data_IF_628010107362
#
_entry.id   IF_628010107362
#
_cell.length_a   1.000
_cell.length_b   1.000
_cell.length_c   1.000
_cell.angle_alpha   90.00
_cell.angle_beta   90.00
_cell.angle_gamma   90.00
#
_symmetry.space_group_name_H-M   'P 1'
#
loop_
_entity.id
_entity.type
_entity.pdbx_description
1 polymer ?
#
# COMPACT_ATOMS: atom_id res chain seq x y z
N UNK A 1 -15.00 -20.14 -99.93
CA UNK A 1 -15.99 -19.55 -98.92
C UNK A 1 -16.25 -20.54 -97.40
N UNK A 2 -15.44 -20.10 -96.56
CA UNK A 2 -14.90 -20.99 -95.25
C UNK A 2 -16.01 -21.16 -94.51
N UNK A 3 -16.92 -22.08 -94.10
CA UNK A 3 -18.06 -22.22 -93.00
C UNK A 3 -17.57 -21.63 -91.61
N UNK A 4 -17.79 -20.63 -91.32
CA UNK A 4 -16.90 -20.09 -89.97
C UNK A 4 -18.01 -21.37 -88.76
N UNK A 5 -17.20 -21.06 -87.76
CA UNK A 5 -17.59 -21.91 -86.80
C UNK A 5 -18.58 -21.18 -86.15
N UNK A 6 -19.99 -21.21 -85.74
CA UNK A 6 -20.97 -20.41 -84.97
C UNK A 6 -21.02 -20.77 -83.69
N UNK A 7 -20.26 -20.41 -82.41
CA UNK A 7 -20.28 -20.91 -81.43
C UNK A 7 -21.67 -19.93 -80.36
N UNK A 8 -22.67 -20.44 -80.10
CA UNK A 8 -23.56 -19.80 -79.42
C UNK A 8 -23.52 -19.20 -78.00
N UNK A 9 -22.73 -19.76 -77.39
CA UNK A 9 -22.11 -19.79 -75.99
C UNK A 9 -20.50 -19.97 -75.66
N UNK A 10 -20.15 -19.55 -75.18
CA UNK A 10 -18.87 -19.61 -74.21
C UNK A 10 -18.73 -19.08 -72.99
N UNK A 11 -18.41 -20.45 -72.06
CA UNK A 11 -18.16 -19.69 -70.72
C UNK A 11 -16.50 -20.30 -70.96
N UNK A 12 -15.65 -19.22 -70.37
CA UNK A 12 -13.98 -18.99 -70.20
C UNK A 12 -13.79 -18.55 -68.99
N UNK A 13 -12.56 -18.68 -68.49
CA UNK A 13 -11.82 -17.80 -67.27
C UNK A 13 -10.47 -17.30 -68.14
N UNK A 14 -10.55 -16.05 -67.91
CA UNK A 14 -9.56 -14.97 -68.67
C UNK A 14 -9.68 -14.20 -69.87
N UNK A 15 -8.59 -13.65 -70.50
CA UNK A 15 -8.94 -12.59 -71.43
C UNK A 15 -8.75 -13.15 -72.91
N UNK A 16 -9.83 -13.40 -73.65
CA UNK A 16 -9.99 -13.80 -74.80
C UNK A 16 -9.53 -13.54 -75.93
N UNK A 17 -8.69 -13.14 -76.63
CA UNK A 17 -8.35 -13.04 -78.12
C UNK A 17 -8.57 -14.16 -78.96
N UNK A 18 -9.72 -14.10 -79.45
CA UNK A 18 -10.10 -15.23 -80.28
C UNK A 18 -9.27 -15.54 -81.32
N UNK A 19 -9.18 -16.96 -82.10
CA UNK A 19 -8.94 -17.74 -82.72
C UNK A 19 -8.77 -16.67 -84.06
N UNK A 20 -8.40 -16.89 -85.09
CA UNK A 20 -8.29 -16.22 -86.26
C UNK A 20 -9.13 -16.64 -86.82
N UNK A 21 -10.36 -16.19 -87.43
CA UNK A 21 -11.71 -16.88 -88.54
C UNK A 21 -13.08 -17.54 -87.47
N UNK A 22 -12.92 -17.25 -85.82
CA UNK A 22 -14.35 -17.15 -85.30
C UNK A 22 -15.23 -15.61 -84.76
N UNK A 23 -16.41 -15.65 -84.95
CA UNK A 23 -17.40 -14.72 -84.74
C UNK A 23 -17.70 -15.09 -83.24
N UNK A 24 -17.98 -14.18 -82.43
CA UNK A 24 -18.62 -14.88 -81.19
C UNK A 24 -19.67 -13.72 -81.47
N UNK A 25 -20.87 -13.95 -81.41
CA UNK A 25 -21.92 -13.62 -81.79
C UNK A 25 -22.63 -12.94 -80.39
N UNK A 26 -22.28 -13.45 -79.24
CA UNK A 26 -22.89 -12.85 -77.64
C UNK A 26 -22.12 -13.42 -76.55
N UNK A 27 -21.04 -12.50 -75.77
CA UNK A 27 -20.61 -12.79 -74.59
C UNK A 27 -21.58 -12.71 -73.34
N UNK A 28 -21.54 -13.80 -72.70
CA UNK A 28 -22.97 -13.80 -71.94
C UNK A 28 -22.42 -13.87 -70.44
N UNK A 29 -21.11 -13.35 -70.44
CA UNK A 29 -20.58 -12.66 -69.28
C UNK A 29 -19.43 -13.37 -68.84
N UNK A 30 -18.23 -12.27 -67.99
CA UNK A 30 -16.96 -12.55 -67.46
C UNK A 30 -17.17 -12.13 -66.33
N UNK A 31 -16.29 -13.52 -65.93
CA UNK A 31 -16.10 -13.17 -63.86
C UNK A 31 -14.47 -12.19 -63.83
N UNK A 32 -14.99 -10.76 -63.36
CA UNK A 32 -13.28 -10.47 -63.15
C UNK A 32 -13.19 -10.75 -61.85
N UNK A 33 -11.86 -11.73 -62.12
CA UNK A 33 -11.27 -11.75 -60.46
C UNK A 33 -10.38 -10.63 -60.63
N UNK A 34 -11.00 -9.98 -59.32
CA UNK A 34 -10.61 -8.28 -58.55
C UNK A 34 -9.51 -9.39 -57.57
N UNK A 35 -7.97 -8.85 -57.89
CA UNK A 35 -7.20 -9.14 -56.30
C UNK A 35 -7.17 -8.60 -55.30
N UNK A 36 -6.83 -9.16 -54.64
CA UNK A 36 -7.09 -9.46 -53.25
C UNK A 36 -6.03 -8.37 -52.92
N UNK A 37 -6.27 -7.04 -52.55
CA UNK A 37 -5.17 -6.70 -52.23
C UNK A 37 -5.30 -5.82 -50.63
N UNK A 38 -3.98 -5.85 -49.68
CA UNK A 38 -3.84 -5.03 -48.59
C UNK A 38 -4.30 -3.38 -48.95
N UNK A 39 -4.81 -2.99 -47.85
CA UNK A 39 -5.77 -1.46 -48.05
C UNK A 39 -5.07 -1.13 -46.64
N UNK A 40 -5.29 -1.54 -45.28
CA UNK A 40 -4.70 -1.11 -43.74
C UNK A 40 -4.15 -2.14 -42.86
N UNK A 41 -3.54 -1.06 -42.48
CA UNK A 41 -2.82 -2.17 -40.82
C UNK A 41 -3.74 -1.54 -39.97
N UNK A 42 -4.14 -1.93 -38.98
CA UNK A 42 -4.58 -1.20 -37.38
C UNK A 42 -3.66 -2.18 -36.46
N UNK A 43 -2.51 -1.36 -35.31
CA UNK A 43 -1.98 -2.14 -34.84
C UNK A 43 -3.16 -1.86 -33.31
N UNK A 44 -3.22 -3.22 -32.24
CA UNK A 44 -3.44 -3.17 -31.28
C UNK A 44 -2.94 -3.56 -29.90
N UNK A 45 -3.03 -3.13 -29.02
CA UNK A 45 -3.78 -1.58 -28.88
C UNK A 45 -3.48 -0.58 -29.33
N UNK A 46 -4.09 0.62 -29.88
CA UNK A 46 -3.81 1.82 -30.32
C UNK A 46 -3.23 2.85 -29.72
N UNK A 47 -2.94 2.68 -28.61
CA UNK A 47 -2.45 3.14 -27.54
C UNK A 47 -2.11 2.94 -26.22
N UNK A 48 -1.22 3.18 -25.49
CA UNK A 48 -0.99 1.94 -24.24
C UNK A 48 0.15 3.18 -23.11
N UNK A 49 0.03 2.87 -21.95
CA UNK A 49 0.93 3.58 -21.83
C UNK A 49 1.19 2.43 -20.46
N UNK A 50 2.57 2.09 -20.48
CA UNK A 50 3.29 0.93 -19.47
C UNK A 50 4.51 1.69 -18.79
N UNK A 51 5.05 1.33 -17.71
CA UNK A 51 6.28 1.51 -16.45
C UNK A 51 7.11 0.91 -17.14
N UNK A 52 8.43 1.38 -16.78
CA UNK A 52 9.69 1.03 -17.65
C UNK A 52 9.85 0.09 -17.12
N UNK A 53 10.13 -0.91 -18.07
CA UNK A 53 10.32 -2.23 -17.60
C UNK A 53 9.17 -3.50 -17.85
N UNK A 54 7.77 -2.55 -18.13
CA UNK A 54 7.19 -3.42 -18.70
C UNK A 54 7.19 -4.00 -20.13
N UNK A 55 5.93 -4.80 -20.42
CA UNK A 55 6.37 -5.58 -21.86
C UNK A 55 4.79 -5.68 -22.38
N UNK A 56 4.50 -5.15 -23.46
CA UNK A 56 3.06 -4.94 -24.46
C UNK A 56 3.25 -5.94 -25.52
N UNK A 57 2.55 -6.75 -25.49
CA UNK A 57 2.11 -7.44 -27.24
C UNK A 57 1.10 -6.58 -27.89
N UNK A 58 1.58 -6.11 -29.06
CA UNK A 58 0.59 -5.77 -30.07
C UNK A 58 0.39 -7.04 -31.28
N UNK A 59 -0.76 -6.48 -31.54
CA UNK A 59 -0.95 -7.28 -33.25
C UNK A 59 -1.38 -6.65 -34.59
N UNK A 60 -1.13 -6.84 -35.41
CA UNK A 60 -1.44 -6.09 -36.33
C UNK A 60 -2.42 -7.01 -37.45
N UNK A 61 -3.75 -6.45 -37.99
CA UNK A 61 -4.85 -6.64 -38.29
C UNK A 61 -4.39 -6.31 -39.33
N UNK A 62 -4.86 -6.83 -40.89
CA UNK A 62 -4.85 -5.99 -41.87
C UNK A 62 -6.53 -5.85 -42.57
N UNK A 63 -6.73 -4.93 -43.21
CA UNK A 63 -7.95 -4.80 -44.56
C UNK A 63 -8.10 -5.45 -45.68
N UNK A 64 -8.08 -6.27 -46.09
CA UNK A 64 -8.36 -5.80 -47.95
C UNK A 64 -9.69 -5.40 -48.48
N UNK A 65 -9.36 -5.36 -49.86
CA UNK A 65 -10.33 -4.12 -50.90
C UNK A 65 -11.35 -4.96 -50.41
N UNK A 66 -11.77 -6.28 -50.41
CA UNK A 66 -12.99 -7.14 -50.36
C UNK A 66 -13.27 -6.78 -49.03
N UNK A 67 -13.32 -5.41 -48.31
CA UNK A 67 -13.70 -5.78 -46.38
C UNK A 67 -13.23 -6.97 -45.57
N UNK A 68 -12.36 -7.76 -46.11
CA UNK A 68 -12.01 -9.05 -45.22
C UNK A 68 -10.90 -8.58 -44.50
N UNK A 69 -10.49 -9.19 -43.49
CA UNK A 69 -9.32 -8.98 -42.32
C UNK A 69 -8.63 -9.99 -42.41
N UNK A 70 -6.93 -10.21 -41.98
CA UNK A 70 -6.41 -10.81 -41.42
C UNK A 70 -5.50 -10.57 -40.20
N UNK A 71 -5.08 -11.52 -39.83
CA UNK A 71 -4.16 -11.26 -38.50
C UNK A 71 -2.66 -11.14 -39.38
N UNK A 72 -2.00 -10.37 -39.36
CA UNK A 72 -0.64 -10.15 -40.05
C UNK A 72 0.49 -10.32 -39.13
N UNK A 73 0.05 -10.18 -37.50
CA UNK A 73 1.12 -10.13 -36.47
C UNK A 73 2.51 -11.07 -36.36
N UNK A 74 2.24 -12.00 -37.29
CA UNK A 74 3.56 -12.85 -37.45
C UNK A 74 4.11 -12.55 -39.11
N UNK A 75 3.61 -11.54 -39.49
CA UNK A 75 4.27 -11.23 -40.89
C UNK A 75 4.41 -9.97 -41.10
N UNK A 76 4.53 -9.22 -40.44
CA UNK A 76 4.72 -7.60 -40.10
C UNK A 76 6.17 -7.66 -39.59
N UNK A 77 6.71 -6.58 -40.23
CA UNK A 77 7.85 -5.93 -39.59
C UNK A 77 7.28 -4.59 -38.55
N UNK A 78 7.76 -4.98 -37.24
CA UNK A 78 7.59 -3.65 -36.25
C UNK A 78 8.64 -2.97 -36.16
N UNK A 79 8.42 -1.90 -35.90
CA UNK A 79 9.32 -0.78 -35.34
C UNK A 79 9.19 -0.06 -34.55
N UNK A 80 10.39 0.87 -33.80
CA UNK A 80 9.90 1.49 -32.64
C UNK A 80 10.13 3.13 -33.51
N UNK A 81 9.95 3.87 -33.27
CA UNK A 81 10.26 5.48 -33.25
C UNK A 81 11.24 5.69 -32.74
N UNK A 82 11.89 5.37 -31.50
CA UNK A 82 12.76 5.13 -30.36
C UNK A 82 13.16 4.06 -29.51
N UNK A 83 14.29 3.54 -30.00
CA UNK A 83 14.63 2.27 -29.20
C UNK A 83 15.12 2.74 -27.59
N UNK A 84 15.67 3.71 -27.44
CA UNK A 84 15.89 4.63 -26.01
C UNK A 84 14.87 4.05 -25.37
N UNK A 85 13.64 4.99 -25.68
CA UNK A 85 12.39 4.66 -24.74
C UNK A 85 11.63 3.88 -25.01
N UNK A 86 11.66 2.53 -25.99
CA UNK A 86 10.93 1.85 -26.30
C UNK A 86 11.19 0.68 -27.35
N UNK A 87 11.80 -0.84 -26.94
CA UNK A 87 12.02 -1.44 -28.10
C UNK A 87 10.88 -2.85 -28.48
N UNK A 88 10.80 -3.06 -29.78
CA UNK A 88 10.06 -4.04 -29.96
C UNK A 88 10.39 -4.89 -30.86
N UNK A 89 9.69 -6.46 -30.58
CA UNK A 89 10.60 -7.19 -31.20
C UNK A 89 9.52 -7.57 -32.48
N UNK A 90 10.12 -8.96 -33.07
CA UNK A 90 9.68 -9.47 -34.61
C UNK A 90 8.42 -10.20 -33.79
N UNK A 91 7.00 -10.11 -34.26
CA UNK A 91 5.78 -10.73 -33.70
C UNK A 91 5.44 -9.88 -32.98
N UNK A 92 5.61 -8.17 -32.43
CA UNK A 92 4.91 -7.70 -32.06
C UNK A 92 4.80 -7.01 -30.40
N UNK A 93 5.96 -7.77 -29.83
CA UNK A 93 6.09 -7.90 -28.03
C UNK A 93 6.96 -6.64 -27.77
N UNK A 94 6.06 -5.46 -27.64
CA UNK A 94 7.20 -3.79 -26.89
C UNK A 94 7.79 -4.30 -25.37
N UNK A 95 8.77 -3.79 -25.48
CA UNK A 95 9.21 -3.58 -24.16
C UNK A 95 9.83 -2.13 -23.38
N UNK A 96 9.13 -1.65 -22.85
CA UNK A 96 9.38 0.03 -21.98
C UNK A 96 10.64 -0.41 -21.37
N UNK A 97 11.48 0.93 -21.74
CA UNK A 97 12.87 0.98 -21.21
C UNK A 97 13.21 2.31 -20.35
N UNK A 98 12.74 3.15 -21.14
CA UNK A 98 12.65 4.55 -20.46
C UNK A 98 11.84 6.23 -20.82
N UNK A 99 11.43 7.33 -19.83
CA UNK A 99 10.62 7.83 -19.98
C UNK A 99 10.14 8.53 -21.72
N UNK A 100 8.93 8.49 -21.77
CA UNK A 100 8.56 9.38 -23.38
C UNK A 100 7.73 8.66 -24.08
N UNK A 101 7.40 9.11 -25.21
CA UNK A 101 6.15 8.65 -26.45
C UNK A 101 6.23 8.21 -27.35
N UNK A 102 6.56 7.03 -27.85
CA UNK A 102 7.35 6.47 -29.14
C UNK A 102 5.73 6.02 -30.34
N UNK A 103 6.33 6.05 -31.24
CA UNK A 103 5.42 5.29 -32.22
C UNK A 103 5.66 3.79 -32.57
N UNK A 104 4.33 2.97 -32.57
CA UNK A 104 4.94 1.52 -32.81
C UNK A 104 4.08 1.69 -34.28
N UNK A 105 5.43 1.01 -35.09
CA UNK A 105 5.09 0.77 -36.50
C UNK A 105 4.72 -0.11 -36.67
N UNK A 106 3.57 -1.22 -37.90
CA UNK A 106 3.39 -2.39 -38.54
C UNK A 106 3.67 -2.14 -39.83
N UNK A 107 4.63 -2.92 -40.94
CA UNK A 107 4.66 -2.90 -42.29
C UNK A 107 4.65 -4.01 -43.10
N UNK A 108 3.64 -4.19 -43.76
CA UNK A 108 3.58 -5.52 -44.19
C UNK A 108 3.20 -4.96 -46.07
N UNK A 109 3.86 -5.28 -47.00
CA UNK A 109 3.08 -5.31 -48.37
C UNK A 109 3.58 -3.87 -48.79
N UNK A 110 4.52 -3.36 -47.71
CA UNK A 110 4.72 -1.44 -48.32
C UNK A 110 3.36 -0.55 -47.77
N UNK A 111 2.12 -1.47 -46.87
CA UNK A 111 0.55 -0.94 -46.40
C UNK A 111 1.84 -0.66 -44.32
N UNK A 112 1.39 0.19 -44.30
CA UNK A 112 2.18 0.96 -42.58
C UNK A 112 0.54 1.09 -41.67
N UNK A 113 0.48 0.34 -40.19
CA UNK A 113 -0.10 0.99 -39.31
C UNK A 113 0.61 1.20 -38.10
N UNK A 114 0.13 2.07 -37.38
CA UNK A 114 0.66 2.49 -36.33
C UNK A 114 -0.15 2.52 -34.78
N UNK A 115 0.37 2.54 -34.05
CA UNK A 115 0.12 3.00 -32.32
C UNK A 115 1.31 3.58 -31.77
N UNK A 116 0.00 3.86 -30.01
CA UNK A 116 1.19 4.98 -29.64
C UNK A 116 1.46 4.04 -28.44
N UNK A 117 2.72 4.28 -27.53
CA UNK A 117 3.69 3.58 -26.57
C UNK A 117 4.20 4.90 -25.49
N UNK A 118 3.65 5.34 -24.90
CA UNK A 118 3.64 6.15 -23.53
C UNK A 118 4.76 5.50 -22.28
N UNK A 119 5.54 5.76 -22.12
CA UNK A 119 6.47 5.05 -21.17
C UNK A 119 6.58 6.09 -19.94
N UNK A 120 6.47 5.48 -18.91
CA UNK A 120 6.40 6.57 -17.47
C UNK A 120 7.68 5.73 -16.97
N UNK A 121 8.50 6.84 -15.66
CA UNK A 121 9.49 6.19 -14.88
C UNK A 121 8.95 6.38 -13.25
N UNK A 122 9.46 5.82 -12.73
CA UNK A 122 9.22 6.43 -11.52
C UNK A 122 10.03 7.53 -11.06
N UNK A 123 9.30 8.66 -10.52
CA UNK A 123 10.20 9.90 -10.24
C UNK A 123 10.89 10.07 -8.57
N UNK A 124 9.80 9.83 -7.97
CA UNK A 124 9.50 9.63 -6.37
C UNK A 124 9.25 8.65 -5.36
N UNK A 125 9.71 8.25 -4.41
CA UNK A 125 8.52 8.19 -3.66
C UNK A 125 8.34 9.16 -2.29
N UNK A 126 7.20 9.06 -1.82
CA UNK A 126 6.98 9.46 -0.16
C UNK A 126 6.31 8.75 0.54
N UNK A 127 6.52 8.55 2.12
CA UNK A 127 5.60 8.00 2.88
C UNK A 127 4.45 8.67 3.77
N UNK A 128 3.74 7.49 4.01
CA UNK A 128 2.69 8.45 4.90
C UNK A 128 2.32 7.07 5.79
N UNK A 129 2.45 7.76 7.17
CA UNK A 129 2.02 9.28 7.73
C UNK A 129 3.57 9.96 7.46
N UNK A 130 2.95 11.57 7.56
CA UNK A 130 4.90 12.37 7.17
C UNK A 130 5.21 12.58 8.98
N UNK A 131 6.32 12.69 9.42
CA UNK A 131 6.67 13.50 10.58
C UNK A 131 5.73 13.05 11.70
N UNK A 132 5.87 12.19 11.73
CA UNK A 132 5.06 11.12 13.41
C UNK A 132 5.67 11.14 14.73
N UNK A 133 4.51 11.87 15.67
CA UNK A 133 5.36 12.04 16.79
C UNK A 133 4.57 10.74 17.30
N UNK A 134 5.60 10.09 18.44
CA UNK A 134 5.09 8.81 19.06
C UNK A 134 5.55 8.54 20.41
N UNK A 135 5.24 7.88 21.21
CA UNK A 135 5.20 7.70 22.48
C UNK A 135 6.26 6.50 22.72
N UNK A 136 7.01 6.01 23.34
CA UNK A 136 8.24 5.08 23.96
C UNK A 136 7.31 4.06 24.01
N UNK A 137 7.48 2.86 22.87
CA UNK A 137 6.10 1.71 22.93
C UNK A 137 5.06 1.81 22.48
N UNK A 138 4.97 2.73 21.78
CA UNK A 138 4.34 2.55 20.72
C UNK A 138 4.41 2.13 19.59
N UNK A 139 3.24 1.95 18.32
CA UNK A 139 4.20 1.86 17.11
C UNK A 139 3.74 2.54 15.85
N UNK A 140 3.78 2.04 14.69
CA UNK A 140 3.11 3.28 13.70
C UNK A 140 3.66 2.51 12.41
N UNK A 141 2.22 2.29 11.63
CA UNK A 141 2.44 1.63 10.25
C UNK A 141 2.83 3.18 9.17
N UNK A 142 3.70 2.49 8.04
CA UNK A 142 3.84 3.25 7.28
C UNK A 142 3.25 2.66 5.83
N UNK A 143 2.99 3.83 4.95
CA UNK A 143 2.97 3.00 4.00
C UNK A 143 3.71 3.98 2.95
N UNK A 144 4.19 3.70 1.89
CA UNK A 144 4.82 3.94 0.30
C UNK A 144 4.11 4.32 -1.02
N UNK A 145 4.61 5.68 -1.38
CA UNK A 145 3.58 5.78 -2.54
C UNK A 145 4.44 6.56 -3.80
N UNK A 146 4.65 5.83 -4.66
CA UNK A 146 5.29 6.35 -5.76
C UNK A 146 4.98 7.34 -6.82
N UNK A 147 5.43 8.32 -7.38
CA UNK A 147 5.07 9.13 -8.21
C UNK A 147 5.91 8.89 -9.38
N UNK A 148 5.12 8.96 -10.17
CA UNK A 148 5.86 8.79 -11.79
C UNK A 148 5.88 10.04 -12.69
N UNK A 149 6.78 10.09 -13.58
CA UNK A 149 6.80 11.30 -14.78
C UNK A 149 5.28 11.46 -15.21
N UNK A 150 4.68 11.02 -15.30
CA UNK A 150 3.32 11.60 -15.64
C UNK A 150 2.06 12.27 -14.52
N UNK A 151 3.32 12.08 -12.99
CA UNK A 151 2.21 12.44 -12.07
C UNK A 151 1.22 12.19 -11.26
N UNK A 152 1.39 10.40 -11.89
CA UNK A 152 0.31 9.52 -10.99
C UNK A 152 1.04 8.89 -10.35
N UNK A 153 0.06 8.88 -9.08
CA UNK A 153 0.88 8.16 -7.68
C UNK A 153 0.00 6.94 -7.91
N UNK A 154 0.87 5.86 -7.03
CA UNK A 154 0.56 4.63 -7.03
C UNK A 154 1.35 4.09 -5.99
N UNK A 155 0.34 3.68 -4.99
CA UNK A 155 0.44 3.11 -3.77
C UNK A 155 1.53 1.69 -3.99
N UNK A 156 2.86 1.23 -3.37
CA UNK A 156 3.57 0.32 -3.32
C UNK A 156 3.31 -0.82 -2.70
N UNK A 157 3.21 -1.98 -2.95
CA UNK A 157 3.05 -2.62 -1.62
C UNK A 157 4.50 -2.65 -1.11
N UNK A 158 4.14 -2.96 0.23
CA UNK A 158 5.28 -2.60 1.24
C UNK A 158 6.51 -3.77 1.06
N UNK A 159 5.88 -4.98 0.54
CA UNK A 159 7.07 -5.95 0.65
C UNK A 159 7.83 -6.21 -0.66
N UNK A 160 7.33 -5.35 -1.49
CA UNK A 160 8.24 -4.59 -2.81
C UNK A 160 9.25 -3.17 -2.66
N UNK A 161 9.12 -3.24 -1.28
CA UNK A 161 10.30 -1.46 -0.98
C UNK A 161 11.11 -2.58 0.12
N UNK A 162 12.20 -1.75 -0.05
CA UNK A 162 13.14 -2.02 1.35
C UNK A 162 13.51 -0.88 2.27
N UNK A 163 12.65 -1.50 3.54
CA UNK A 163 12.46 -0.37 4.29
C UNK A 163 13.70 -0.33 5.53
N UNK A 164 14.36 0.55 6.08
CA UNK A 164 14.87 1.06 6.86
C UNK A 164 14.64 2.01 7.83
N UNK A 165 15.45 2.12 9.35
CA UNK A 165 15.59 2.86 10.13
C UNK A 165 16.89 3.36 10.53
N UNK A 166 17.15 4.91 10.34
CA UNK A 166 18.47 5.44 10.60
C UNK A 166 19.06 5.23 12.03
N UNK A 167 18.20 4.94 12.57
CA UNK A 167 19.10 4.48 14.28
C UNK A 167 17.76 3.91 14.61
N UNK A 168 17.66 2.46 15.02
CA UNK A 168 17.64 0.99 15.39
C UNK A 168 17.64 1.43 16.87
N UNK A 169 18.41 2.08 17.42
CA UNK A 169 18.15 2.61 19.24
C UNK A 169 17.03 2.86 19.21
N UNK A 170 16.33 3.99 18.69
CA UNK A 170 15.38 4.91 18.53
C UNK A 170 13.76 4.02 18.23
N UNK A 171 13.79 3.33 17.28
CA UNK A 171 12.08 2.72 16.10
C UNK A 171 13.14 1.70 14.96
N UNK A 172 12.26 0.70 15.56
CA UNK A 172 12.40 -0.18 14.55
C UNK A 172 11.73 -0.32 13.36
N UNK A 173 12.06 -0.98 12.24
CA UNK A 173 10.91 -1.15 11.40
C UNK A 173 11.03 -2.08 10.47
N UNK A 174 10.11 -3.02 10.31
CA UNK A 174 9.64 -4.40 9.70
C UNK A 174 9.64 -4.06 7.66
N UNK A 175 10.23 -5.37 6.80
CA UNK A 175 9.46 -5.42 5.92
C UNK A 175 8.04 -5.06 5.28
N UNK A 176 7.67 -5.07 6.64
CA UNK A 176 5.63 -4.36 6.10
C UNK A 176 5.69 -2.90 6.31
N UNK A 177 6.50 -2.45 6.49
CA UNK A 177 6.02 -0.88 7.04
C UNK A 177 5.98 -0.74 8.39
N UNK A 178 5.88 -1.80 9.28
CA UNK A 178 5.82 -1.02 10.56
C UNK A 178 6.55 -1.52 11.30
N UNK A 179 6.95 0.23 11.96
CA UNK A 179 7.72 0.31 12.65
C UNK A 179 7.28 0.53 14.72
N UNK A 180 8.69 0.02 15.27
CA UNK A 180 8.31 0.06 16.78
C UNK A 180 8.81 0.82 17.65
N UNK A 181 8.36 1.80 18.43
CA UNK A 181 9.14 2.70 18.86
C UNK A 181 9.73 2.13 20.10
N UNK A 182 11.18 2.83 20.73
CA UNK A 182 12.37 2.41 21.41
C UNK A 182 12.85 2.32 22.16
N UNK A 183 12.84 4.39 22.07
CA UNK A 183 13.63 5.05 23.09
C UNK A 183 13.15 6.39 22.90
N UNK A 184 13.03 7.37 23.33
CA UNK A 184 13.62 8.74 23.34
C UNK A 184 13.96 9.41 21.73
N UNK A 185 13.74 10.29 21.43
CA UNK A 185 14.53 10.67 20.60
C UNK A 185 14.09 10.80 18.91
N UNK A 186 14.76 10.88 17.64
CA UNK A 186 14.31 10.80 16.45
C UNK A 186 15.05 9.93 15.36
N UNK A 187 14.33 9.36 14.58
CA UNK A 187 14.89 8.47 13.18
C UNK A 187 14.23 8.98 12.20
N UNK A 188 14.57 8.97 10.91
CA UNK A 188 14.34 8.81 9.72
C UNK A 188 14.28 7.25 9.15
N UNK A 189 12.69 7.01 9.11
CA UNK A 189 12.19 5.99 8.13
C UNK A 189 12.43 6.28 6.79
N UNK A 190 12.82 5.38 6.06
CA UNK A 190 12.91 5.28 4.63
C UNK A 190 12.28 3.85 3.99
N UNK A 191 11.78 4.10 2.96
CA UNK A 191 11.35 3.18 2.26
C UNK A 191 11.99 3.25 0.65
N UNK A 192 12.42 2.13 0.01
CA UNK A 192 13.22 2.09 -1.38
C UNK A 192 12.49 1.31 -2.16
N UNK A 193 12.14 1.63 -3.33
CA UNK A 193 12.05 1.22 -4.26
C UNK A 193 12.61 1.14 -5.69
N UNK A 194 12.96 0.50 -6.50
CA UNK A 194 13.41 0.34 -7.65
C UNK A 194 14.59 0.87 -7.78
N UNK A 195 15.37 1.65 -6.43
CA UNK A 195 16.63 2.46 -5.97
C UNK A 195 16.42 3.32 -5.71
N UNK A 196 14.61 3.91 -6.12
CA UNK A 196 14.70 5.34 -5.78
C UNK A 196 13.92 5.40 -4.12
N UNK A 197 14.64 5.98 -2.95
CA UNK A 197 14.28 6.54 -2.17
C UNK A 197 13.04 7.04 -1.92
N UNK A 198 12.09 6.95 -0.65
CA UNK A 198 11.58 8.25 0.26
C UNK A 198 11.85 8.28 1.09
N UNK A 199 11.89 9.44 2.00
CA UNK A 199 11.57 9.21 3.26
C UNK A 199 11.00 10.22 4.50
N UNK A 200 10.62 9.63 5.43
CA UNK A 200 9.86 10.30 6.63
C UNK A 200 10.80 10.77 8.26
N UNK A 201 10.54 11.90 8.94
CA UNK A 201 10.85 11.54 10.41
C UNK A 201 10.21 10.85 11.13
N UNK A 202 10.13 9.98 12.21
CA UNK A 202 9.62 9.40 13.05
C UNK A 202 10.51 9.68 14.64
N UNK A 203 9.66 11.12 15.60
CA UNK A 203 10.59 11.40 16.17
C UNK A 203 9.40 10.58 18.02
N UNK A 204 10.04 9.99 18.63
CA UNK A 204 10.24 9.31 19.53
C UNK A 204 10.13 10.24 20.64
N UNK A 205 8.66 10.57 21.83
CA UNK A 205 8.64 11.02 22.82
C UNK A 205 9.11 9.99 24.15
N UNK A 206 9.71 10.59 25.05
CA UNK A 206 9.57 9.54 26.21
C UNK A 206 8.41 9.51 27.06
N UNK A 207 8.13 8.31 27.57
CA UNK A 207 7.21 8.06 28.69
C UNK A 207 7.05 9.13 29.63
N UNK A 208 6.28 10.26 29.77
CA UNK A 208 6.11 11.13 30.98
C UNK A 208 5.20 10.12 31.82
N UNK A 209 5.78 9.40 32.60
CA UNK A 209 5.34 9.19 33.89
C UNK A 209 5.04 10.03 34.59
N UNK A 210 3.87 10.45 34.66
CA UNK A 210 2.52 11.46 35.54
C UNK A 210 3.12 11.28 36.92
N UNK A 211 3.97 11.82 37.38
CA UNK A 211 3.87 11.98 39.23
C UNK A 211 2.47 11.11 39.79
N UNK A 212 2.72 10.21 40.47
CA UNK A 212 1.29 10.19 40.99
C UNK A 212 1.22 11.09 42.11
N UNK A 213 0.19 12.07 41.70
CA UNK A 213 -0.19 12.90 42.97
C UNK A 213 -0.93 12.37 43.73
N UNK A 214 -0.59 11.59 44.97
CA UNK A 214 -1.59 11.27 46.13
C UNK A 214 -1.93 12.63 46.58
N UNK A 215 -3.01 13.16 46.90
CA UNK A 215 -3.51 13.80 47.59
C UNK A 215 -4.15 13.22 48.82
N UNK A 216 -3.51 12.78 50.24
CA UNK A 216 -4.37 12.67 51.42
C UNK A 216 -5.02 13.80 51.88
N UNK A 217 -6.36 13.45 51.99
CA UNK A 217 -7.56 13.85 52.82
C UNK A 217 -7.67 13.24 53.86
N UNK A 218 -7.67 14.14 54.47
CA UNK A 218 -7.74 14.34 56.90
C UNK A 218 -6.79 13.34 56.91
N UNK A 219 -6.00 13.68 57.83
CA UNK A 219 -4.72 13.83 58.64
C UNK A 219 -4.65 13.05 60.02
N UNK A 220 -4.98 12.26 60.95
CA UNK A 220 -4.18 12.70 62.16
C UNK A 220 -3.37 11.88 62.21
N UNK A 221 -2.06 12.35 62.02
CA UNK A 221 -0.57 11.60 62.25
C UNK A 221 0.32 11.07 60.51
N UNK A 222 1.76 11.65 60.62
CA UNK A 222 2.34 11.17 59.35
C UNK A 222 2.43 10.36 59.06
N UNK A 223 2.30 10.10 57.31
CA UNK A 223 2.44 9.10 56.59
C UNK A 223 3.90 10.01 55.82
N UNK A 224 5.37 8.65 56.04
CA UNK A 224 6.36 9.14 55.02
C UNK A 224 6.27 8.62 53.76
N UNK A 225 6.09 9.32 52.77
CA UNK A 225 6.15 8.63 51.13
C UNK A 225 7.08 8.63 50.76
N UNK A 226 8.05 7.12 50.51
CA UNK A 226 9.52 7.12 49.68
C UNK A 226 9.14 6.31 48.65
N UNK A 227 9.38 7.54 47.42
CA UNK A 227 9.50 7.10 46.02
C UNK A 227 10.87 6.36 45.89
N UNK A 228 10.38 5.32 45.16
CA UNK A 228 11.31 4.00 44.55
C UNK A 228 11.37 3.90 43.44
N UNK A 229 12.50 4.00 42.37
CA UNK A 229 12.76 3.77 40.89
C UNK A 229 13.44 2.67 40.59
N UNK A 230 12.84 2.19 40.18
CA UNK A 230 13.43 0.72 38.83
C UNK A 230 13.07 0.67 37.62
N UNK A 231 13.94 0.43 36.60
CA UNK A 231 13.64 0.13 35.75
C UNK A 231 12.70 -0.26 34.62
N UNK A 232 11.77 -0.69 35.30
CA UNK A 232 10.47 -1.05 34.90
C UNK A 232 8.82 -1.17 35.68
N UNK A 233 9.24 -0.54 36.72
CA UNK A 233 8.06 0.03 38.06
C UNK A 233 8.32 1.41 38.46
N UNK A 234 6.98 2.37 38.65
CA UNK A 234 7.12 3.39 39.60
C UNK A 234 6.64 2.41 41.06
N UNK A 235 7.17 2.07 42.10
CA UNK A 235 6.97 1.19 43.22
C UNK A 235 6.77 3.09 44.43
N UNK A 236 5.28 3.18 44.61
CA UNK A 236 5.25 3.94 46.21
C UNK A 236 5.02 3.77 47.34
N UNK A 237 5.86 3.54 48.28
CA UNK A 237 5.53 3.15 49.86
C UNK A 237 4.90 3.70 50.46
N UNK A 238 3.82 3.36 51.30
CA UNK A 238 3.45 4.28 52.43
C UNK A 238 3.77 3.50 53.64
N UNK A 239 4.34 4.04 54.58
CA UNK A 239 4.26 3.42 55.84
C UNK A 239 3.69 4.18 56.36
N UNK A 240 2.42 3.43 57.26
CA UNK A 240 1.50 3.71 58.33
C UNK A 240 1.54 3.38 59.48
N UNK A 241 1.53 4.47 60.60
CA UNK A 241 1.47 3.87 61.71
C UNK A 241 0.11 2.82 61.82
N UNK A 242 0.02 1.70 62.96
CA UNK A 242 -0.76 1.12 62.94
C UNK A 242 -2.49 1.28 63.49
N UNK A 243 -2.19 2.62 64.20
CA UNK A 243 -3.18 3.37 64.63
C UNK A 243 -4.27 4.52 63.50
N UNK A 244 -3.71 4.24 62.38
CA UNK A 244 -3.94 4.95 61.33
C UNK A 244 -4.88 4.74 60.38
N UNK A 245 -5.90 5.22 60.12
CA UNK A 245 -7.59 5.15 59.33
C UNK A 245 -6.68 6.44 58.35
N UNK A 246 -6.91 6.09 57.01
CA UNK A 246 -6.52 6.98 55.92
C UNK A 246 -7.49 6.34 54.51
N UNK A 247 -7.87 7.43 53.79
CA UNK A 247 -8.38 7.34 52.27
C UNK A 247 -7.16 7.53 51.48
N UNK A 248 -6.61 6.58 50.41
CA UNK A 248 -5.94 6.79 49.59
C UNK A 248 -6.47 6.68 48.22
N UNK A 249 -6.29 7.96 47.49
CA UNK A 249 -6.75 8.19 46.34
C UNK A 249 -5.57 7.50 45.04
N UNK A 250 -5.34 6.71 44.98
CA UNK A 250 -4.58 6.36 43.53
C UNK A 250 -5.27 6.74 42.12
N UNK A 251 -4.84 7.63 41.54
CA UNK A 251 -4.75 7.85 40.44
C UNK A 251 -4.70 6.91 39.21
N UNK A 252 -5.88 6.19 38.84
CA UNK A 252 -5.25 5.66 37.77
C UNK A 252 -4.26 6.07 36.41
N UNK A 253 -3.39 5.41 35.94
CA UNK A 253 -2.25 5.49 34.89
C UNK A 253 -2.89 4.91 33.99
N UNK A 254 -2.08 4.98 32.90
CA UNK A 254 -1.97 4.30 31.55
C UNK A 254 -1.27 2.59 31.92
N UNK A 255 -0.58 2.58 32.89
CA UNK A 255 0.33 1.37 32.91
C UNK A 255 0.06 0.83 34.57
N UNK A 256 0.17 -0.07 34.78
CA UNK A 256 -0.34 -1.03 35.63
C UNK A 256 0.93 -0.09 37.12
N UNK A 257 0.38 -0.03 38.25
CA UNK A 257 1.34 0.63 39.15
C UNK A 257 1.28 -0.53 40.53
N UNK A 258 2.19 -0.64 40.94
CA UNK A 258 2.21 -1.60 42.12
C UNK A 258 2.66 -0.27 42.96
N UNK A 259 1.99 -0.73 44.19
CA UNK A 259 1.88 0.21 45.80
C UNK A 259 1.34 -0.68 46.79
N UNK A 260 2.92 -0.70 47.58
CA UNK A 260 3.42 -1.35 48.64
C UNK A 260 2.79 -0.38 49.82
N UNK A 261 1.90 -1.21 50.64
CA UNK A 261 1.46 -0.89 51.84
C UNK A 261 1.96 -1.47 53.18
N UNK A 262 3.23 -0.95 53.91
CA UNK A 262 3.37 -1.52 55.19
C UNK A 262 3.21 -0.63 56.11
N UNK A 263 2.63 -1.95 57.15
CA UNK A 263 2.17 -1.60 58.55
C UNK A 263 3.64 -2.04 59.50
N UNK A 264 4.01 -1.27 60.24
CA UNK A 264 5.55 -1.93 60.81
C UNK A 264 5.20 -2.70 62.10
N UNK A 265 4.11 -2.97 62.18
CA UNK A 265 3.58 -3.67 63.66
C UNK A 265 2.43 -5.18 62.96
N UNK A 266 2.44 -5.23 61.46
CA UNK A 266 1.68 -6.12 61.60
C UNK A 266 2.15 -6.94 60.98
N UNK A 267 2.55 -8.61 60.89
CA UNK A 267 3.22 -9.32 60.34
C UNK A 267 3.11 -9.55 58.54
N UNK A 268 1.87 -8.99 58.17
CA UNK A 268 1.87 -9.14 56.62
C UNK A 268 1.98 -7.64 55.67
N UNK A 269 2.50 -8.14 54.45
CA UNK A 269 2.22 -6.89 53.46
C UNK A 269 1.32 -7.01 52.35
N UNK A 270 0.97 -6.17 52.60
CA UNK A 270 -0.89 -6.54 52.06
C UNK A 270 0.21 -5.31 50.33
N UNK A 271 0.25 -6.77 49.68
CA UNK A 271 0.41 -6.38 48.22
C UNK A 271 -0.91 -5.75 47.12
N UNK A 272 -0.89 -5.36 47.00
CA UNK A 272 -2.17 -5.05 45.90
C UNK A 272 -1.68 -4.60 44.56
N UNK A 273 -1.92 -5.44 43.18
CA UNK A 273 -1.72 -5.15 41.66
C UNK A 273 -2.86 -4.20 41.61
N UNK A 274 -2.97 -3.12 41.30
CA UNK A 274 -4.06 -2.06 40.81
C UNK A 274 -3.41 -2.86 38.98
N UNK A 275 -4.53 -3.89 38.91
CA UNK A 275 -3.92 -3.75 37.19
C UNK A 275 -5.58 -2.71 36.93
N UNK A 276 -5.49 -2.30 36.20
CA UNK A 276 -6.46 -1.53 34.72
C UNK A 276 -7.03 -2.73 33.92
N UNK A 277 -7.95 -3.32 34.04
CA UNK A 277 -8.66 -4.32 33.70
C UNK A 277 -9.38 -3.40 32.13
N UNK A 278 -8.23 -2.47 31.06
CA UNK A 278 -8.91 -2.70 29.68
C UNK A 278 -9.49 -0.76 29.99
N UNK A 279 -9.41 -0.15 29.17
CA UNK A 279 -9.27 0.87 28.68
C UNK A 279 -11.16 1.18 28.24
N UNK A 280 -11.97 1.83 28.87
CA UNK A 280 -13.07 2.11 27.85
C UNK A 280 -13.21 3.39 27.51
N UNK A 281 -13.65 4.12 26.59
CA UNK A 281 -13.83 5.41 26.43
C UNK A 281 -15.03 5.83 26.62
N UNK A 282 -15.23 6.91 27.36
CA UNK A 282 -16.19 7.91 28.19
C UNK A 282 -15.59 9.31 28.11
N UNK A 283 -16.13 10.38 27.07
CA UNK A 283 -16.22 11.75 27.35
C UNK A 283 -15.33 12.31 28.46
N UNK A 284 -14.10 12.67 28.33
CA UNK A 284 -13.24 13.59 28.73
C UNK A 284 -12.17 12.65 30.05
N UNK A 285 -12.55 12.11 30.95
CA UNK A 285 -11.78 11.60 32.11
C UNK A 285 -12.43 10.26 32.75
N UNK A 286 -11.09 9.72 32.78
CA UNK A 286 -11.27 7.95 33.61
C UNK A 286 -10.47 8.45 34.45
N UNK A 287 -11.79 7.87 35.76
CA UNK A 287 -11.71 7.88 36.99
C UNK A 287 -12.45 6.09 37.65
N UNK A 288 -11.21 5.82 37.73
CA UNK A 288 -11.33 4.40 38.90
C UNK A 288 -11.13 5.04 40.28
N UNK A 289 -12.12 4.59 40.92
CA UNK A 289 -11.94 5.13 42.72
C UNK A 289 -11.60 3.97 43.09
N UNK A 290 -10.12 3.64 44.06
CA UNK A 290 -9.94 2.54 45.09
C UNK A 290 -10.11 2.83 46.45
N UNK A 291 -11.09 2.65 46.91
CA UNK A 291 -11.12 2.88 48.36
C UNK A 291 -10.69 1.86 49.18
N UNK A 292 -9.76 2.02 49.84
CA UNK A 292 -8.67 1.27 51.09
C UNK A 292 -9.24 1.64 52.49
N UNK A 293 -10.56 0.40 53.00
CA UNK A 293 -10.44 0.71 54.11
C UNK A 293 -10.04 -0.58 55.13
N UNK A 294 -8.95 0.00 55.95
CA UNK A 294 -8.37 -0.65 56.83
C UNK A 294 -8.66 -0.60 58.36
N UNK A 295 -9.24 -1.49 58.91
CA UNK A 295 -9.49 -1.59 60.65
C UNK A 295 -8.84 -1.82 61.32
N UNK A 296 -8.11 -1.32 62.41
CA UNK A 296 -7.17 -2.10 63.27
C UNK A 296 -8.22 -3.05 64.37
N UNK A 297 -7.46 -4.50 63.90
CA UNK A 297 -7.51 -5.67 65.44
C UNK A 297 -8.92 -5.64 65.97
N UNK A 298 -9.15 -6.97 66.11
CA UNK A 298 -10.90 -7.76 66.52
C UNK A 298 -11.88 -7.42 65.41
N UNK A 299 -12.08 -8.57 64.60
CA UNK A 299 -13.45 -8.71 64.06
C UNK A 299 -13.43 -7.95 62.84
N UNK A 300 -12.69 -7.99 61.56
CA UNK A 300 -13.41 -7.90 60.11
C UNK A 300 -12.76 -9.40 59.82
N UNK A 301 -13.78 -9.39 58.70
CA UNK A 301 -13.94 -10.75 57.96
C UNK A 301 -13.50 -10.26 56.37
N UNK A 302 -12.66 -10.60 55.77
CA UNK A 302 -12.55 -10.27 53.90
C UNK A 302 -12.66 -8.39 53.57
N UNK A 303 -11.47 -8.04 52.73
CA UNK A 303 -11.44 -6.98 52.05
C UNK A 303 -12.21 -7.50 51.08
N UNK A 304 -13.49 -6.52 50.95
CA UNK A 304 -14.47 -6.33 49.52
C UNK A 304 -14.16 -5.65 48.64
N UNK A 305 -13.54 -5.56 47.16
CA UNK A 305 -13.58 -4.91 46.33
C UNK A 305 -14.99 -4.61 45.85
N UNK A 306 -15.28 -3.38 46.20
CA UNK A 306 -16.63 -2.65 45.16
C UNK A 306 -16.41 -2.07 44.90
N UNK A 307 -16.41 -2.17 43.28
CA UNK A 307 -16.65 -1.07 42.20
C UNK A 307 -17.69 -0.84 42.09
N UNK A 308 -17.97 0.39 42.64
CA UNK A 308 -19.45 1.19 42.41
C UNK A 308 -19.07 2.02 41.37
N UNK A 309 -19.61 1.42 40.07
CA UNK A 309 -20.19 2.76 39.25
C UNK A 309 -21.66 2.95 39.79
N UNK A 310 -21.00 4.03 40.25
CA UNK A 310 -22.16 5.13 40.07
C UNK A 310 -22.36 5.63 39.31
N UNK A 311 -23.59 4.98 38.12
CA UNK A 311 -23.53 6.01 36.91
C UNK A 311 -24.54 7.37 37.55
N UNK A 312 -23.10 8.81 37.48
CA UNK A 312 -24.14 9.71 37.47
C UNK A 312 -24.89 9.97 36.63
N UNK A 313 -26.40 10.96 36.81
CA UNK A 313 -27.33 10.86 36.21
C UNK A 313 -26.79 11.80 34.96
N UNK A 314 -28.09 11.33 34.24
CA UNK A 314 -27.53 12.26 32.01
C UNK A 314 -27.44 13.46 32.39
#
# INVERSE_FOLDING_TARGET
MGSGINISKIIGYGVLSPPKGVNISKVVGYVVLDTVQLVSIAVTPNTKTLKAGETQQYTATGTYNNSTTQDLTSVCTFTSSDTDVATIASGGLATAVDDGEVTITATYGGVSGTATLDVITLESVYLTPSNTTITEGDTQQYSATGVYSDASEVALAAASCTWASSNTTVATIDSSGFAVSLADGQTTITATYGGISGNTTLTVGAVVVAEVATRLFGIVSFATANTYRDATYLSKRYEFNPNSIGVMQVLATKYPVTVDLVFPDIPYTITTEVTSKKPVRVKGFLMEAVEVRVNPLEGVTAVYLASTMEELPI
#
